data_IF_185350686088
#
_entry.id   IF_185350686088
#
_cell.length_a   1.000
_cell.length_b   1.000
_cell.length_c   1.000
_cell.angle_alpha   90.00
_cell.angle_beta   90.00
_cell.angle_gamma   90.00
#
_symmetry.space_group_name_H-M   'P 1'
#
loop_
_entity.id
_entity.type
_entity.pdbx_description
1 polymer ?
#
# COMPACT_ATOMS: atom_id res chain seq x y z
N UNK A 1 -31.54 18.16 -6.29
CA UNK A 1 -30.43 17.91 -7.31
C UNK A 1 -30.48 18.84 -8.62
N UNK A 2 -29.46 19.53 -9.30
CA UNK A 2 -29.20 20.69 -10.14
C UNK A 2 -30.64 20.30 -11.06
N UNK A 3 -31.41 21.19 -10.94
CA UNK A 3 -33.14 20.88 -12.00
C UNK A 3 -32.44 22.00 -13.40
N UNK A 4 -31.33 22.68 -13.40
CA UNK A 4 -30.88 23.70 -14.94
C UNK A 4 -29.66 23.83 -14.71
N UNK A 5 -29.45 23.40 -16.12
CA UNK A 5 -27.80 22.86 -16.45
C UNK A 5 -26.97 24.51 -16.90
N UNK A 6 -27.69 25.47 -16.80
CA UNK A 6 -27.51 27.04 -17.64
C UNK A 6 -27.27 28.06 -16.14
N UNK A 7 -28.31 27.25 -15.17
CA UNK A 7 -27.93 28.12 -13.82
C UNK A 7 -26.61 27.43 -12.88
N UNK A 8 -26.61 26.46 -13.08
CA UNK A 8 -25.41 25.48 -12.19
C UNK A 8 -24.50 26.38 -12.12
N UNK A 9 -24.03 26.46 -11.01
CA UNK A 9 -22.25 26.84 -11.02
C UNK A 9 -21.20 26.18 -11.48
N UNK A 10 -20.72 26.59 -12.26
CA UNK A 10 -19.37 26.04 -12.91
C UNK A 10 -18.90 24.92 -11.23
N UNK A 11 -18.66 25.74 -10.50
CA UNK A 11 -17.37 24.66 -9.34
C UNK A 11 -18.71 23.60 -9.34
N UNK A 12 -20.12 23.44 -8.99
CA UNK A 12 -20.70 22.16 -8.82
C UNK A 12 -20.73 21.31 -10.18
N UNK A 13 -20.18 21.93 -11.16
CA UNK A 13 -20.50 21.13 -12.64
C UNK A 13 -18.80 20.37 -12.07
N UNK A 14 -17.79 20.94 -11.95
CA UNK A 14 -16.50 20.61 -12.02
C UNK A 14 -16.19 19.50 -10.99
N UNK A 15 -16.96 19.53 -9.69
CA UNK A 15 -17.62 18.60 -8.39
C UNK A 15 -18.37 17.63 -8.90
N UNK A 16 -19.41 17.61 -9.47
CA UNK A 16 -19.84 16.43 -10.12
C UNK A 16 -18.96 15.82 -11.46
N UNK A 17 -18.29 16.36 -12.29
CA UNK A 17 -17.12 15.59 -12.99
C UNK A 17 -16.33 15.09 -12.39
N UNK A 18 -15.90 15.76 -11.21
CA UNK A 18 -14.56 14.53 -10.73
C UNK A 18 -14.87 13.43 -9.92
N UNK A 19 -16.40 13.75 -9.34
CA UNK A 19 -16.85 12.70 -8.75
C UNK A 19 -16.96 11.60 -9.42
N UNK A 20 -17.66 11.97 -10.92
CA UNK A 20 -18.14 10.69 -11.96
C UNK A 20 -17.18 10.16 -12.11
N UNK A 21 -15.98 10.96 -13.11
CA UNK A 21 -14.22 10.58 -13.16
C UNK A 21 -13.89 9.79 -12.16
N UNK A 22 -13.75 9.95 -11.10
CA UNK A 22 -13.62 8.81 -9.82
C UNK A 22 -13.96 7.66 -10.01
N UNK A 23 -15.63 7.81 -9.98
CA UNK A 23 -16.43 6.63 -10.48
C UNK A 23 -16.59 5.40 -11.50
N UNK A 24 -15.89 6.32 -12.52
CA UNK A 24 -15.86 5.49 -14.07
C UNK A 24 -14.41 5.34 -14.02
N UNK A 25 -13.39 5.72 -13.33
CA UNK A 25 -12.09 5.35 -13.31
C UNK A 25 -11.95 3.96 -12.94
N UNK A 26 -12.56 4.21 -11.16
CA UNK A 26 -12.52 2.98 -10.32
C UNK A 26 -13.13 2.03 -11.43
N UNK A 27 -14.58 1.55 -11.94
CA UNK A 27 -15.07 0.75 -12.51
C UNK A 27 -14.01 0.48 -13.61
N UNK A 28 -13.48 1.35 -14.37
CA UNK A 28 -12.87 1.16 -15.54
C UNK A 28 -11.53 0.19 -14.88
N UNK A 29 -10.90 1.00 -13.86
CA UNK A 29 -9.49 -0.26 -13.25
C UNK A 29 -10.39 -1.59 -12.91
N UNK A 30 -11.44 -1.68 -12.31
CA UNK A 30 -11.97 -3.00 -11.64
C UNK A 30 -12.41 -3.92 -13.15
N UNK A 31 -12.86 -2.98 -14.38
CA UNK A 31 -13.38 -3.77 -15.32
C UNK A 31 -12.11 -4.04 -16.05
N UNK A 32 -11.41 -3.71 -16.17
CA UNK A 32 -10.14 -3.74 -17.51
C UNK A 32 -9.11 -4.52 -16.31
N UNK A 33 -9.15 -4.46 -15.22
CA UNK A 33 -8.83 -5.88 -14.28
C UNK A 33 -8.98 -7.10 -14.35
N UNK A 34 -10.48 -6.94 -14.25
CA UNK A 34 -11.04 -8.69 -14.61
C UNK A 34 -11.09 -8.75 -15.54
N UNK A 35 -11.27 -8.00 -16.69
CA UNK A 35 -10.81 -8.08 -18.07
C UNK A 35 -9.29 -8.43 -18.39
N UNK A 36 -8.52 -8.41 -17.75
CA UNK A 36 -7.30 -8.89 -17.71
C UNK A 36 -7.10 -10.13 -16.80
N UNK A 37 -7.90 -9.94 -15.64
CA UNK A 37 -7.60 -11.15 -14.66
C UNK A 37 -8.16 -12.60 -15.43
N UNK A 38 -9.05 -12.28 -15.82
CA UNK A 38 -10.45 -13.53 -16.29
C UNK A 38 -9.33 -13.97 -17.54
N UNK A 39 -8.92 -13.38 -19.18
CA UNK A 39 -7.87 -14.08 -19.84
C UNK A 39 -6.90 -14.59 -19.31
N UNK A 40 -6.03 -14.30 -18.58
CA UNK A 40 -5.02 -14.28 -18.17
C UNK A 40 -4.98 -15.45 -17.02
N UNK A 41 -6.43 -15.77 -16.26
CA UNK A 41 -6.25 -16.96 -15.97
C UNK A 41 -6.34 -18.26 -16.69
N UNK A 42 -7.35 -17.97 -18.11
CA UNK A 42 -7.45 -18.76 -18.78
C UNK A 42 -6.86 -18.98 -19.92
N UNK A 43 -5.82 -18.47 -19.95
CA UNK A 43 -4.43 -18.15 -20.89
C UNK A 43 -3.70 -18.89 -20.68
N UNK A 44 -3.27 -19.10 -19.27
CA UNK A 44 -1.64 -19.20 -18.74
C UNK A 44 -1.67 -20.69 -18.78
N UNK A 45 -1.02 -20.80 -19.64
CA UNK A 45 -0.60 -22.54 -19.70
C UNK A 45 0.24 -22.55 -18.59
N UNK A 46 0.10 -23.66 -17.52
CA UNK A 46 0.71 -24.19 -16.88
C UNK A 46 2.27 -23.77 -16.93
N UNK A 47 2.90 -22.96 -15.79
CA UNK A 47 4.25 -22.38 -15.95
C UNK A 47 5.31 -23.10 -16.68
N UNK A 48 5.36 -24.76 -16.53
CA UNK A 48 5.73 -25.56 -17.68
C UNK A 48 6.09 -24.83 -19.05
N UNK A 49 4.95 -24.57 -20.06
CA UNK A 49 4.99 -24.63 -21.22
C UNK A 49 5.83 -23.04 -21.42
N UNK A 50 5.44 -22.22 -20.95
CA UNK A 50 6.50 -20.97 -21.07
C UNK A 50 7.39 -20.76 -21.36
N UNK A 51 8.55 -21.94 -20.95
CA UNK A 51 9.94 -22.13 -21.41
C UNK A 51 9.84 -22.87 -22.24
N UNK A 52 8.62 -23.34 -23.46
CA UNK A 52 9.27 -24.19 -24.78
C UNK A 52 8.07 -23.93 -25.87
N UNK A 53 7.25 -22.68 -25.51
CA UNK A 53 6.45 -22.75 -26.76
C UNK A 53 6.96 -21.41 -27.58
N UNK A 54 6.76 -21.68 -29.12
CA UNK A 54 6.54 -20.52 -30.31
C UNK A 54 6.49 -19.19 -30.15
N UNK A 55 7.13 -18.35 -29.96
CA UNK A 55 6.99 -16.83 -30.45
C UNK A 55 5.74 -16.23 -31.28
N UNK A 56 4.95 -16.94 -31.86
CA UNK A 56 3.83 -16.02 -33.03
C UNK A 56 2.53 -17.04 -33.03
N UNK A 57 2.31 -17.50 -32.16
CA UNK A 57 0.35 -17.56 -32.07
C UNK A 57 -0.02 -16.09 -30.94
N UNK A 58 -1.15 -16.28 -30.79
CA UNK A 58 -1.82 -14.75 -30.38
C UNK A 58 -1.38 -14.12 -29.29
N UNK A 59 -0.20 -13.56 -29.38
CA UNK A 59 0.57 -12.93 -27.41
C UNK A 59 0.32 -11.47 -28.02
N UNK A 60 -0.21 -11.13 -28.86
CA UNK A 60 -0.57 -9.31 -29.04
C UNK A 60 -1.46 -8.85 -28.06
N UNK A 61 -2.24 -9.65 -27.90
CA UNK A 61 -3.85 -9.46 -26.72
C UNK A 61 -2.68 -9.51 -25.07
N UNK A 62 -2.29 -10.29 -24.79
CA UNK A 62 -1.41 -9.77 -23.65
C UNK A 62 -0.51 -9.20 -23.75
N UNK A 63 0.44 -8.63 -24.43
CA UNK A 63 1.02 -7.40 -24.58
C UNK A 63 0.58 -6.24 -24.29
N UNK A 64 -0.64 -6.38 -24.80
CA UNK A 64 -1.55 -4.77 -25.33
C UNK A 64 -1.94 -4.80 -23.76
N UNK A 65 -2.59 -5.76 -23.34
CA UNK A 65 -3.04 -6.06 -22.16
C UNK A 65 -2.24 -5.26 -20.91
N UNK A 66 -1.00 -5.78 -20.99
CA UNK A 66 0.17 -5.59 -20.00
C UNK A 66 0.82 -4.46 -20.15
N UNK A 67 0.79 -3.28 -21.14
CA UNK A 67 1.09 -2.42 -21.66
C UNK A 67 -0.30 -1.52 -21.22
N UNK A 68 -1.68 -1.61 -21.62
CA UNK A 68 -3.05 -0.75 -20.45
C UNK A 68 -2.12 -0.89 -19.32
N UNK A 69 -2.25 -2.12 -18.65
CA UNK A 69 -2.24 -2.16 -17.25
C UNK A 69 -0.69 -1.46 -16.65
N UNK A 70 0.05 -1.35 -17.67
CA UNK A 70 1.65 -0.30 -17.54
C UNK A 70 1.08 0.85 -17.64
N UNK A 71 0.28 1.09 -18.03
CA UNK A 71 -0.19 2.56 -18.57
C UNK A 71 -1.16 2.89 -17.09
N UNK A 72 -1.86 2.05 -16.69
CA UNK A 72 -2.97 2.74 -15.15
C UNK A 72 -1.79 2.33 -14.24
N UNK A 73 -0.35 1.10 -14.33
CA UNK A 73 0.45 1.66 -13.52
C UNK A 73 0.93 3.17 -12.94
N UNK A 74 1.71 3.67 -14.19
CA UNK A 74 2.16 5.09 -14.38
C UNK A 74 1.22 6.06 -14.03
N UNK A 75 0.06 6.37 -14.13
CA UNK A 75 -0.90 7.61 -13.78
C UNK A 75 -1.59 6.95 -12.49
N UNK A 76 -1.45 5.89 -11.90
CA UNK A 76 -1.66 5.85 -10.53
C UNK A 76 -0.05 6.22 -9.82
N UNK A 77 0.74 5.93 -9.71
CA UNK A 77 2.67 5.58 -9.30
C UNK A 77 3.60 5.72 -10.62
N UNK A 78 4.10 6.97 -10.71
CA UNK A 78 4.98 6.95 -11.64
C UNK A 78 6.36 6.13 -11.59
N UNK A 79 6.18 5.10 -10.33
CA UNK A 79 7.18 4.10 -10.16
C UNK A 79 7.29 3.09 -11.19
N UNK A 80 5.41 2.92 -11.41
CA UNK A 80 5.34 2.02 -12.19
C UNK A 80 5.93 1.88 -13.58
N UNK A 81 6.53 2.95 -14.21
CA UNK A 81 7.10 2.90 -15.47
C UNK A 81 8.40 1.83 -14.91
N UNK A 82 8.57 1.74 -13.99
CA UNK A 82 9.93 0.39 -13.73
C UNK A 82 9.61 -0.47 -14.03
N UNK A 83 8.66 -1.11 -13.77
CA UNK A 83 8.20 -2.75 -13.93
C UNK A 83 8.06 -2.94 -15.62
N UNK A 84 7.33 -1.70 -16.02
CA UNK A 84 7.81 -1.58 -18.08
C UNK A 84 9.27 -1.74 -18.36
N UNK A 85 10.57 -1.11 -17.53
CA UNK A 85 11.88 -1.42 -17.71
C UNK A 85 12.27 -2.99 -17.59
N UNK A 86 11.81 -3.62 -16.36
CA UNK A 86 11.77 -5.10 -16.10
C UNK A 86 11.63 -6.30 -17.13
N UNK A 87 10.16 -5.27 -17.91
CA UNK A 87 9.76 -6.56 -19.07
C UNK A 87 10.49 -6.45 -20.18
N UNK A 88 10.92 -5.07 -20.81
CA UNK A 88 11.67 -4.31 -21.60
C UNK A 88 13.17 -5.33 -21.74
N UNK A 89 13.94 -5.25 -20.27
CA UNK A 89 14.77 -6.11 -20.18
C UNK A 89 14.69 -7.76 -20.63
N UNK A 90 13.64 -8.04 -19.84
CA UNK A 90 13.66 -9.28 -20.20
C UNK A 90 12.96 -9.75 -21.71
N UNK A 91 12.69 -8.77 -22.47
CA UNK A 91 12.34 -8.85 -23.88
C UNK A 91 13.48 -8.45 -24.81
N UNK A 92 14.23 -8.09 -24.27
CA UNK A 92 15.39 -7.72 -25.23
C UNK A 92 16.33 -8.91 -25.26
N UNK A 93 16.76 -9.35 -23.92
CA UNK A 93 17.50 -10.93 -23.87
C UNK A 93 17.00 -11.69 -24.77
N UNK A 94 15.87 -11.88 -24.34
CA UNK A 94 15.07 -12.91 -25.04
C UNK A 94 15.23 -13.11 -27.10
N UNK A 95 14.58 -11.93 -27.34
CA UNK A 95 14.21 -11.51 -28.51
C UNK A 95 14.96 -11.00 -29.44
N UNK A 96 15.88 -10.17 -28.60
CA UNK A 96 17.16 -9.03 -29.33
C UNK A 96 16.45 -8.36 -30.05
N UNK A 97 16.80 -7.80 -31.08
CA UNK A 97 16.69 -7.33 -32.37
C UNK A 97 15.34 -7.16 -32.40
N UNK A 98 14.32 -8.59 -33.01
CA UNK A 98 12.86 -8.85 -32.56
C UNK A 98 11.98 -8.29 -31.62
N UNK A 99 12.70 -7.61 -30.49
CA UNK A 99 11.93 -7.05 -29.45
C UNK A 99 11.36 -6.09 -29.52
N UNK A 100 12.01 -5.23 -30.73
CA UNK A 100 11.89 -3.80 -30.60
C UNK A 100 10.16 -3.33 -30.94
N UNK A 101 9.89 -3.60 -32.26
CA UNK A 101 8.94 -3.45 -33.04
C UNK A 101 7.90 -4.15 -31.41
N UNK A 102 7.46 -5.15 -31.35
CA UNK A 102 6.46 -5.31 -29.78
C UNK A 102 6.58 -4.35 -28.56
N UNK A 103 8.20 -4.01 -28.30
CA UNK A 103 8.29 -3.08 -27.36
C UNK A 103 7.92 -1.68 -27.47
N UNK A 104 8.11 -0.78 -28.65
CA UNK A 104 7.60 0.21 -29.63
C UNK A 104 6.05 0.04 -28.81
N UNK A 105 4.93 -0.69 -29.46
CA UNK A 105 3.88 -0.99 -29.37
C UNK A 105 3.44 -1.12 -28.05
N UNK A 106 4.55 -2.12 -27.19
CA UNK A 106 3.85 -2.02 -25.73
C UNK A 106 4.19 -0.79 -25.04
N UNK A 107 5.27 0.23 -25.40
CA UNK A 107 5.36 1.48 -24.75
C UNK A 107 4.21 2.51 -25.04
N UNK A 108 4.10 2.66 -26.35
CA UNK A 108 2.75 3.46 -27.16
C UNK A 108 1.91 3.32 -26.52
N UNK A 109 1.19 2.19 -26.28
CA UNK A 109 -0.16 1.97 -25.56
C UNK A 109 -0.20 2.07 -23.94
N UNK A 110 1.15 1.86 -23.35
CA UNK A 110 1.36 2.05 -22.06
C UNK A 110 1.45 3.67 -21.70
N UNK A 111 1.58 4.46 -22.56
CA UNK A 111 1.74 5.92 -22.64
C UNK A 111 0.46 6.18 -22.94
N UNK A 112 -0.04 5.99 -24.20
CA UNK A 112 -1.42 6.56 -24.36
C UNK A 112 -2.37 6.03 -23.29
N UNK A 113 -2.24 4.90 -22.30
CA UNK A 113 -3.42 4.88 -21.69
C UNK A 113 -3.40 5.58 -20.26
N UNK A 114 -1.67 6.09 -19.75
CA UNK A 114 -1.09 6.47 -18.72
C UNK A 114 -1.79 7.85 -19.11
N UNK A 115 -1.55 8.56 -20.37
CA UNK A 115 -2.51 10.21 -20.37
C UNK A 115 -3.89 9.77 -20.16
N UNK A 116 -4.00 9.23 -21.30
CA UNK A 116 -5.81 9.25 -20.77
C UNK A 116 -6.76 8.77 -19.46
N UNK A 117 -5.54 8.36 -18.60
CA UNK A 117 -5.92 7.68 -17.16
C UNK A 117 -5.16 8.92 -16.17
N UNK A 118 -4.68 10.01 -16.29
CA UNK A 118 -3.71 11.24 -15.72
C UNK A 118 -4.04 12.41 -16.67
N UNK A 119 -5.49 12.75 -15.69
CA UNK A 119 -6.44 13.72 -16.11
C UNK A 119 -4.98 15.31 -16.24
N UNK A 120 -4.42 15.09 -14.98
CA UNK A 120 -3.15 16.19 -14.48
C UNK A 120 -2.21 16.47 -16.03
N UNK A 121 -2.42 15.48 -16.54
CA UNK A 121 -1.40 15.71 -17.91
C UNK A 121 -1.85 16.52 -18.96
N UNK A 122 -3.63 16.52 -18.86
CA UNK A 122 -4.07 17.21 -20.32
C UNK A 122 -3.79 18.65 -20.83
N UNK A 123 -4.05 19.28 -20.10
CA UNK A 123 -3.29 20.70 -20.25
C UNK A 123 -2.02 21.39 -20.44
N UNK A 124 -1.07 20.49 -20.25
CA UNK A 124 0.16 20.39 -20.69
C UNK A 124 0.71 19.07 -20.04
N UNK A 125 1.14 18.19 -20.79
CA UNK A 125 1.63 17.14 -21.21
C UNK A 125 3.18 16.79 -20.32
N UNK A 126 4.14 18.03 -21.27
CA UNK A 126 5.20 18.07 -20.91
C UNK A 126 5.69 18.28 -19.97
N UNK A 127 5.45 19.42 -19.26
CA UNK A 127 5.60 20.51 -17.85
C UNK A 127 4.94 19.48 -16.95
N UNK A 128 3.72 19.08 -16.71
CA UNK A 128 3.36 18.31 -16.16
C UNK A 128 4.07 17.33 -15.28
N UNK A 129 4.28 16.49 -16.57
CA UNK A 129 5.44 15.31 -16.04
C UNK A 129 6.47 16.13 -15.28
N UNK A 130 6.70 16.72 -15.47
CA UNK A 130 8.80 17.03 -15.19
C UNK A 130 7.85 17.76 -13.76
N UNK A 131 7.10 18.47 -13.41
CA UNK A 131 6.31 18.78 -12.18
C UNK A 131 6.31 17.63 -11.04
N UNK A 132 5.36 16.71 -11.57
CA UNK A 132 4.75 15.66 -11.02
C UNK A 132 6.08 14.61 -10.55
N UNK A 133 7.30 15.34 -10.84
CA UNK A 133 8.48 14.53 -10.16
C UNK A 133 8.95 15.38 -9.23
N UNK A 134 9.15 16.72 -9.46
CA UNK A 134 9.47 17.47 -8.86
C UNK A 134 8.96 17.68 -7.50
N UNK A 135 7.48 17.60 -7.46
CA UNK A 135 6.81 17.94 -6.02
C UNK A 135 7.07 16.45 -5.23
N UNK A 136 7.63 15.62 -4.97
CA UNK A 136 8.15 14.93 -4.31
C UNK A 136 9.12 15.16 -3.65
N UNK A 137 9.92 16.74 -4.08
CA UNK A 137 11.33 17.38 -2.73
C UNK A 137 10.26 18.31 -2.01
N UNK A 138 9.43 18.41 -2.28
CA UNK A 138 7.66 19.51 -1.33
C UNK A 138 7.03 18.64 -0.28
N UNK A 139 7.52 17.27 -0.37
CA UNK A 139 6.76 16.81 0.52
C UNK A 139 7.76 16.88 2.30
N UNK A 140 6.96 17.67 3.10
CA UNK A 140 7.29 17.94 4.50
C UNK A 140 7.92 16.53 5.27
N UNK A 141 8.97 16.97 6.24
CA UNK A 141 9.03 16.39 7.11
C UNK A 141 8.20 15.42 7.93
N UNK A 142 8.28 14.19 8.30
CA UNK A 142 7.41 13.12 8.88
C UNK A 142 8.40 12.98 9.63
N UNK A 143 7.59 12.52 11.16
CA UNK A 143 8.77 11.62 12.25
C UNK A 143 7.70 10.03 11.99
N UNK A 144 8.77 9.24 12.39
CA UNK A 144 8.34 7.90 12.40
C UNK A 144 8.91 6.99 14.29
N UNK A 145 8.31 6.48 14.43
CA UNK A 145 8.44 6.13 15.59
C UNK A 145 9.27 4.51 15.10
N UNK A 146 10.62 3.88 15.36
CA UNK A 146 11.76 3.12 14.93
C UNK A 146 12.39 2.51 16.08
N UNK A 147 12.26 1.24 16.57
CA UNK A 147 12.68 0.96 17.74
C UNK A 147 12.98 1.58 18.85
N UNK A 148 11.46 2.21 19.16
CA UNK A 148 11.38 3.22 20.45
C UNK A 148 11.85 4.34 20.23
N UNK A 149 12.51 4.60 19.19
CA UNK A 149 13.09 5.92 19.03
C UNK A 149 12.07 6.91 17.87
N UNK A 150 11.77 8.26 17.67
CA UNK A 150 11.46 8.91 17.16
C UNK A 150 12.90 9.12 16.27
N UNK A 151 12.26 9.05 14.72
CA UNK A 151 13.38 9.64 14.29
C UNK A 151 12.49 9.99 12.72
N UNK A 152 13.65 10.86 11.86
CA UNK A 152 13.00 12.29 11.01
C UNK A 152 12.79 11.04 9.67
N UNK A 153 11.91 11.31 8.78
CA UNK A 153 11.53 10.50 7.90
C UNK A 153 12.59 10.61 6.57
N UNK A 154 13.31 11.42 6.89
CA UNK A 154 14.58 11.53 5.48
C UNK A 154 15.65 11.34 6.51
N UNK A 155 16.13 10.16 7.55
CA UNK A 155 17.11 10.31 8.04
C UNK A 155 16.74 8.71 8.67
N UNK A 156 16.47 8.00 7.80
CA UNK A 156 16.27 6.44 8.50
C UNK A 156 17.45 5.35 8.27
N UNK A 157 17.55 4.65 9.34
CA UNK A 157 18.51 3.94 8.93
C UNK A 157 18.29 2.79 7.90
N UNK A 158 19.45 2.22 6.98
CA UNK A 158 19.06 1.45 6.01
C UNK A 158 18.59 0.38 6.38
N UNK A 159 18.57 -0.30 7.87
CA UNK A 159 18.13 -1.21 8.68
C UNK A 159 16.62 -1.41 8.83
N UNK A 160 15.88 0.11 8.82
CA UNK A 160 14.51 0.23 8.39
C UNK A 160 13.67 -0.65 7.52
N UNK A 161 13.99 -0.55 6.17
CA UNK A 161 13.42 -1.79 5.73
C UNK A 161 13.46 -2.69 5.81
N UNK A 162 14.68 -3.86 5.76
CA UNK A 162 14.63 -5.14 6.24
C UNK A 162 13.83 -5.75 7.64
N UNK A 163 13.89 -4.77 8.64
CA UNK A 163 13.33 -4.82 9.62
C UNK A 163 12.06 -4.80 9.74
N UNK A 164 11.58 -3.57 8.71
CA UNK A 164 9.84 -3.87 8.67
C UNK A 164 9.20 -5.03 7.67
N UNK A 165 9.97 -5.10 6.65
CA UNK A 165 9.66 -6.35 5.97
C UNK A 165 9.70 -8.12 6.87
N UNK A 166 10.91 -7.72 7.33
CA UNK A 166 11.06 -9.15 8.43
C UNK A 166 9.84 -9.07 9.37
N UNK A 167 9.13 -7.96 9.82
CA UNK A 167 8.38 -8.26 11.47
C UNK A 167 6.62 -8.17 9.89
N UNK A 168 6.17 -7.59 9.17
CA UNK A 168 4.94 -7.34 8.63
C UNK A 168 4.43 -8.22 7.55
N UNK A 169 5.75 -9.03 7.51
CA UNK A 169 5.39 -10.15 6.46
C UNK A 169 5.34 -11.44 7.11
N UNK A 170 4.13 -12.96 7.13
CA UNK A 170 3.65 -13.47 8.09
C UNK A 170 4.90 -14.45 7.94
N UNK A 171 5.09 -15.13 9.35
CA UNK A 171 6.32 -16.23 8.72
C UNK A 171 6.92 -16.90 7.94
N UNK A 172 5.33 -17.88 7.59
CA UNK A 172 5.69 -19.00 6.45
C UNK A 172 6.21 -17.90 5.08
N UNK A 173 5.32 -16.45 4.69
CA UNK A 173 6.48 -16.00 3.76
C UNK A 173 7.64 -15.51 3.73
N UNK A 174 7.88 -15.42 4.88
CA UNK A 174 9.67 -14.95 5.27
C UNK A 174 10.20 -16.06 4.68
N UNK A 175 9.93 -17.25 5.34
CA UNK A 175 10.93 -18.76 5.09
C UNK A 175 10.45 -18.87 4.03
N UNK A 176 9.67 -18.80 3.09
CA UNK A 176 9.40 -19.09 2.09
C UNK A 176 10.51 -18.37 1.07
N UNK A 177 10.04 -17.34 1.11
CA UNK A 177 11.19 -15.92 0.53
C UNK A 177 12.74 -16.64 0.58
N UNK A 178 13.44 -16.84 1.89
CA UNK A 178 14.26 -17.43 2.06
C UNK A 178 14.81 -18.13 1.45
N UNK A 179 14.09 -19.71 1.73
CA UNK A 179 13.62 -20.69 0.96
C UNK A 179 14.22 -20.50 -0.67
N UNK A 180 13.07 -19.16 -1.51
CA UNK A 180 13.23 -19.30 -2.63
C UNK A 180 14.27 -18.43 -3.20
N UNK A 181 14.71 -17.40 -2.42
CA UNK A 181 15.79 -16.90 -3.11
C UNK A 181 17.44 -18.12 -2.87
N UNK A 182 17.36 -18.85 -1.71
CA UNK A 182 18.37 -20.40 -2.17
C UNK A 182 18.42 -21.33 -3.28
N UNK A 183 16.73 -21.27 -3.47
CA UNK A 183 16.68 -22.16 -4.68
C UNK A 183 17.18 -20.94 -5.98
N UNK A 184 16.43 -20.40 -6.09
CA UNK A 184 16.76 -19.16 -7.10
C UNK A 184 18.31 -19.10 -7.50
N UNK A 185 18.99 -18.63 -6.18
CA UNK A 185 20.67 -18.77 -6.51
C UNK A 185 21.50 -19.89 -6.90
N UNK A 186 20.71 -21.10 -6.64
CA UNK A 186 21.41 -22.16 -6.48
C UNK A 186 20.75 -22.55 -7.99
N UNK A 187 19.65 -22.59 -8.74
CA UNK A 187 19.29 -22.78 -9.74
C UNK A 187 19.65 -21.72 -10.91
N UNK A 188 20.06 -20.53 -10.26
CA UNK A 188 20.86 -19.50 -11.32
C UNK A 188 22.15 -19.70 -12.12
N UNK A 189 23.46 -20.87 -10.47
CA UNK A 189 24.51 -20.92 -11.16
C UNK A 189 24.21 -22.01 -12.05
N UNK A 190 23.32 -22.66 -12.15
CA UNK A 190 23.04 -24.13 -13.18
C UNK A 190 22.94 -23.69 -14.53
N UNK A 191 21.94 -22.56 -14.66
CA UNK A 191 21.02 -22.05 -16.10
C UNK A 191 21.66 -20.63 -16.27
N UNK A 192 21.21 -20.14 -17.49
CA UNK A 192 21.81 -18.86 -18.13
C UNK A 192 20.20 -18.20 -17.49
N UNK A 193 18.84 -18.92 -17.82
CA UNK A 193 17.59 -18.30 -17.69
C UNK A 193 17.45 -18.20 -16.27
N UNK A 194 17.83 -19.57 -15.66
CA UNK A 194 16.94 -18.92 -14.72
C UNK A 194 18.01 -17.64 -13.93
N UNK A 195 19.23 -17.57 -13.63
CA UNK A 195 20.02 -16.31 -13.45
C UNK A 195 19.48 -15.02 -14.19
N UNK A 196 18.91 -14.78 -15.04
CA UNK A 196 18.04 -13.72 -15.96
C UNK A 196 17.16 -13.83 -15.03
N UNK A 197 16.39 -14.65 -14.50
CA UNK A 197 15.34 -13.95 -13.90
C UNK A 197 15.28 -13.92 -11.96
N UNK A 198 16.37 -14.52 -11.99
CA UNK A 198 16.35 -14.19 -10.59
C UNK A 198 17.51 -12.41 -10.31
N UNK A 199 18.29 -12.39 -11.91
CA UNK A 199 18.80 -11.37 -11.76
C UNK A 199 17.56 -10.36 -11.43
N UNK A 200 16.69 -10.30 -12.37
CA UNK A 200 15.31 -9.05 -12.95
C UNK A 200 14.33 -9.27 -11.43
N UNK A 201 14.42 -10.34 -11.01
CA UNK A 201 13.74 -10.02 -9.63
C UNK A 201 14.56 -8.90 -8.38
N UNK A 202 15.82 -9.57 -8.76
CA UNK A 202 16.68 -8.98 -8.09
C UNK A 202 16.63 -6.95 -8.14
N UNK A 203 16.97 -7.32 -9.29
CA UNK A 203 17.03 -5.60 -9.50
C UNK A 203 15.03 -5.20 -9.42
N UNK A 204 14.67 -5.71 -9.19
CA UNK A 204 13.17 -5.22 -9.02
C UNK A 204 13.36 -4.84 -7.05
N UNK A 205 13.75 -5.79 -6.63
CA UNK A 205 13.84 -5.59 -5.01
C UNK A 205 14.80 -4.09 -4.78
N UNK A 206 16.13 -4.45 -5.45
CA UNK A 206 17.50 -4.06 -5.42
C UNK A 206 17.43 -2.66 -5.90
N UNK A 207 16.99 -1.92 -6.91
CA UNK A 207 17.13 -0.59 -7.44
C UNK A 207 16.25 0.31 -6.53
N UNK A 208 14.95 -0.14 -6.49
CA UNK A 208 14.00 0.70 -5.43
C UNK A 208 14.78 0.85 -4.11
N UNK A 209 15.05 -0.30 -3.53
CA UNK A 209 15.58 -0.13 -2.27
C UNK A 209 16.86 0.79 -1.78
N UNK A 210 17.71 0.83 -3.05
CA UNK A 210 18.97 1.02 -2.78
C UNK A 210 18.80 2.67 -3.06
N UNK A 211 17.97 2.99 -4.11
CA UNK A 211 17.39 4.73 -4.10
C UNK A 211 17.08 4.79 -3.20
N UNK A 212 16.31 4.60 -2.37
CA UNK A 212 15.41 5.24 -1.61
C UNK A 212 16.30 5.46 -0.13
N UNK A 213 17.31 4.19 0.16
CA UNK A 213 18.12 4.37 1.08
C UNK A 213 19.35 4.89 0.66
N UNK A 214 19.71 5.30 -0.53
CA UNK A 214 21.05 6.43 -0.50
C UNK A 214 20.35 7.99 -1.41
N UNK A 215 19.09 7.54 -1.63
CA UNK A 215 18.89 9.19 -2.01
C UNK A 215 18.00 9.98 -0.52
N UNK A 216 17.83 9.35 0.87
CA UNK A 216 17.12 9.63 1.65
C UNK A 216 15.89 10.40 1.17
N UNK A 217 15.08 9.46 1.04
CA UNK A 217 13.80 10.17 -0.13
C UNK A 217 12.66 9.75 1.84
N UNK A 218 12.32 10.73 1.98
CA UNK A 218 11.36 11.01 3.20
C UNK A 218 10.72 9.38 3.13
N UNK A 219 10.61 8.55 3.86
CA UNK A 219 9.71 7.38 3.94
C UNK A 219 8.93 7.32 5.55
N UNK A 220 7.21 7.43 5.57
CA UNK A 220 6.96 7.38 6.67
C UNK A 220 5.96 6.45 6.76
N UNK A 221 4.97 6.24 7.40
CA UNK A 221 3.77 5.20 7.84
C UNK A 221 4.13 4.11 7.52
N UNK A 222 5.21 3.13 8.03
CA UNK A 222 5.77 1.91 8.21
C UNK A 222 5.84 1.15 6.61
N UNK A 223 5.84 0.10 6.49
CA UNK A 223 5.98 -0.48 5.09
C UNK A 223 5.39 -0.05 4.00
N UNK A 224 4.16 1.19 3.88
CA UNK A 224 3.51 1.32 2.66
C UNK A 224 4.30 1.97 1.36
N UNK A 225 5.60 2.72 1.89
CA UNK A 225 6.45 3.31 0.72
C UNK A 225 6.83 1.47 -0.01
N UNK A 226 7.08 0.48 0.39
CA UNK A 226 8.04 -0.65 -0.08
C UNK A 226 7.01 -1.57 -0.60
N UNK A 227 5.65 -0.96 -0.70
CA UNK A 227 4.37 -2.34 -1.49
C UNK A 227 4.95 -2.26 -2.85
N UNK A 228 5.77 -1.45 -3.14
CA UNK A 228 6.39 -1.94 -4.72
C UNK A 228 7.31 -3.05 -4.22
N UNK A 229 8.02 -3.82 -3.77
CA UNK A 229 9.38 -4.34 -3.45
C UNK A 229 8.74 -5.66 -3.14
N UNK A 230 7.09 -5.54 -2.24
CA UNK A 230 6.33 -6.66 -2.44
C UNK A 230 6.42 -8.06 -3.30
N UNK A 231 5.74 -7.83 -4.49
CA UNK A 231 5.16 -8.16 -5.49
C UNK A 231 6.69 -9.49 -5.73
N UNK A 232 8.37 -8.92 -5.99
CA UNK A 232 9.10 -10.10 -6.63
C UNK A 232 9.48 -10.51 -5.28
N UNK A 233 9.39 -9.71 -3.92
CA UNK A 233 10.05 -11.03 -2.57
C UNK A 233 8.48 -12.27 -2.66
N UNK A 234 7.40 -11.96 -2.62
CA UNK A 234 6.47 -13.14 -2.82
C UNK A 234 6.56 -14.15 -4.21
N UNK A 235 7.27 -13.15 -5.28
CA UNK A 235 7.76 -14.39 -6.53
C UNK A 235 8.83 -15.39 -5.56
N UNK A 236 9.53 -14.71 -5.12
CA UNK A 236 10.38 -15.52 -4.03
C UNK A 236 10.04 -16.50 -3.58
N UNK A 237 9.27 -16.13 -2.39
CA UNK A 237 8.00 -16.93 -1.81
C UNK A 237 7.54 -17.81 -2.79
N UNK A 238 6.85 -18.33 -3.48
CA UNK A 238 6.74 -18.90 -4.73
C UNK A 238 7.47 -20.04 -5.09
N UNK A 239 8.59 -19.43 -5.42
CA UNK A 239 9.84 -20.39 -5.93
C UNK A 239 10.06 -21.08 -4.72
N UNK A 240 10.58 -20.68 -3.32
CA UNK A 240 10.05 -21.44 -1.84
C UNK A 240 9.32 -22.59 -2.18
N UNK A 241 8.27 -22.20 -1.75
CA UNK A 241 6.74 -23.21 -2.19
C UNK A 241 6.84 -24.01 -2.90
N UNK A 242 7.46 -23.76 -4.67
CA UNK A 242 7.42 -24.47 -5.50
C UNK A 242 8.39 -25.89 -5.15
N UNK A 243 9.66 -25.38 -4.95
CA UNK A 243 10.49 -26.11 -4.68
C UNK A 243 10.45 -27.07 -3.51
N UNK A 244 9.90 -26.58 -2.21
CA UNK A 244 8.88 -27.98 -1.19
C UNK A 244 7.95 -28.39 -2.05
N UNK A 245 6.83 -28.03 -2.85
CA UNK A 245 5.92 -28.75 -2.94
C UNK A 245 6.47 -30.05 -4.54
N UNK A 246 7.43 -29.38 -5.17
CA UNK A 246 7.39 -30.62 -5.66
C UNK A 246 8.54 -31.81 -5.55
N UNK A 247 8.73 -32.03 -4.17
CA UNK A 247 8.76 -32.92 -3.94
C UNK A 247 7.93 -33.90 -3.05
N UNK A 248 6.58 -33.28 -3.13
CA UNK A 248 5.71 -34.10 -2.63
C UNK A 248 4.89 -34.94 -3.57
N UNK A 249 4.59 -36.51 -3.34
CA UNK A 249 3.67 -36.72 -4.81
C UNK A 249 1.97 -36.80 -4.53
N UNK A 250 1.49 -36.38 -3.45
CA UNK A 250 0.32 -36.79 -2.39
C UNK A 250 -0.20 -35.31 -3.10
N UNK A 251 -1.43 -35.02 -3.66
CA UNK A 251 -2.00 -34.13 -4.03
C UNK A 251 -2.62 -33.02 -2.67
N UNK A 252 -3.74 -33.81 -1.64
CA UNK A 252 -3.63 -33.56 -0.58
C UNK A 252 -2.88 -32.79 0.45
N UNK A 253 -1.85 -33.38 0.37
CA UNK A 253 -0.56 -33.15 1.42
C UNK A 253 -0.28 -31.45 0.48
N UNK A 254 0.08 -31.29 -0.65
CA UNK A 254 0.29 -29.47 -0.96
C UNK A 254 -0.98 -28.93 -1.15
N UNK A 255 -2.01 -29.12 -0.86
CA UNK A 255 -3.11 -28.19 -0.45
C UNK A 255 -2.78 -28.30 0.86
N UNK A 256 -2.91 -29.07 1.61
CA UNK A 256 -2.18 -28.85 3.19
C UNK A 256 -1.38 -27.82 3.84
N UNK A 257 -0.05 -28.03 2.92
CA UNK A 257 1.01 -27.25 3.11
C UNK A 257 0.66 -25.65 2.42
N UNK A 258 -0.02 -25.52 1.67
CA UNK A 258 -0.22 -24.17 0.85
C UNK A 258 -1.82 -23.71 2.33
N UNK A 259 -2.03 -24.54 2.21
CA UNK A 259 -3.28 -23.74 2.92
C UNK A 259 -2.95 -23.63 4.30
N UNK A 260 -1.88 -24.18 5.01
CA UNK A 260 -1.19 -23.92 6.22
C UNK A 260 -0.21 -22.68 6.34
N UNK A 261 0.06 -22.61 5.06
CA UNK A 261 0.86 -21.41 4.73
C UNK A 261 0.23 -20.10 4.33
N UNK A 262 -0.90 -20.22 4.62
CA UNK A 262 -1.79 -19.28 4.23
C UNK A 262 -2.48 -18.44 5.58
N UNK A 263 -2.80 -19.47 6.73
CA UNK A 263 -3.55 -19.25 7.90
C UNK A 263 -3.05 -18.20 8.90
N UNK A 264 -1.93 -18.05 9.08
CA UNK A 264 -1.39 -16.76 9.97
C UNK A 264 -2.05 -15.37 8.78
N UNK A 265 -1.68 -15.11 7.71
CA UNK A 265 -2.37 -14.66 6.83
C UNK A 265 -4.25 -14.02 7.21
N UNK A 266 -4.68 -15.36 6.66
CA UNK A 266 -5.89 -14.97 7.41
C UNK A 266 -6.36 -14.85 8.49
N UNK A 267 -6.16 -15.54 9.65
CA UNK A 267 -6.24 -14.83 10.96
C UNK A 267 -6.09 -13.56 11.42
N UNK A 268 -4.66 -12.97 10.80
CA UNK A 268 -4.67 -11.69 11.11
C UNK A 268 -5.59 -10.72 10.36
N UNK A 269 -5.79 -11.00 9.41
CA UNK A 269 -6.90 -10.20 8.23
C UNK A 269 -7.94 -10.62 9.60
N UNK A 270 -9.08 -11.53 9.99
CA UNK A 270 -9.71 -11.52 10.66
C UNK A 270 -9.75 -10.89 11.94
N UNK A 271 -8.75 -11.35 12.96
CA UNK A 271 -8.64 -10.38 14.31
C UNK A 271 -8.05 -9.03 13.94
N UNK A 272 -7.52 -8.78 12.97
CA UNK A 272 -6.95 -7.34 12.88
C UNK A 272 -8.73 -6.18 12.68
N UNK A 273 -9.40 -6.93 11.70
CA UNK A 273 -10.21 -6.34 11.36
C UNK A 273 -11.07 -5.33 11.83
N UNK A 274 -11.00 -3.93 11.17
CA UNK A 274 -10.97 -3.55 10.13
C UNK A 274 -9.18 -3.01 10.10
N UNK A 275 -8.89 -2.95 10.69
CA UNK A 275 -7.21 -2.47 10.91
C UNK A 275 -5.92 -3.55 10.27
N UNK A 276 -6.35 -4.05 9.12
CA UNK A 276 -5.19 -5.30 9.05
C UNK A 276 -3.92 -4.50 8.65
N UNK A 277 -4.17 -3.11 8.15
CA UNK A 277 -2.55 -2.65 7.71
C UNK A 277 -2.14 -2.44 9.10
N UNK A 278 -2.43 -2.51 10.28
CA UNK A 278 -1.62 -2.48 11.74
C UNK A 278 -0.93 -3.77 11.72
N UNK A 279 -0.79 -4.53 11.11
CA UNK A 279 0.13 -6.06 11.35
C UNK A 279 1.22 -6.36 11.56
N UNK A 280 1.70 -7.01 12.87
CA UNK A 280 2.89 -7.36 13.57
C UNK A 280 3.00 -8.62 13.65
N UNK A 281 3.89 -9.55 12.94
CA UNK A 281 3.71 -11.00 13.14
C UNK A 281 4.50 -11.17 14.77
N UNK A 282 4.98 -12.43 14.66
CA UNK A 282 4.96 -13.30 16.18
C UNK A 282 6.33 -12.54 16.47
N UNK A 283 7.31 -12.71 15.64
CA UNK A 283 8.37 -11.94 15.42
C UNK A 283 8.30 -10.60 16.51
N UNK A 284 7.49 -9.70 15.89
CA UNK A 284 7.40 -8.44 16.53
C UNK A 284 6.77 -8.36 18.09
N UNK A 285 6.25 -9.45 18.57
CA UNK A 285 5.15 -9.85 19.66
C UNK A 285 3.80 -9.51 19.39
N UNK A 286 3.67 -9.38 18.29
CA UNK A 286 2.46 -9.13 17.29
C UNK A 286 2.50 -7.82 17.38
N UNK A 287 1.29 -7.19 17.09
CA UNK A 287 0.84 -5.52 17.13
C UNK A 287 1.16 -5.19 18.19
N UNK A 288 1.21 -5.86 19.50
CA UNK A 288 1.11 -5.32 20.87
C UNK A 288 2.34 -5.04 20.77
N UNK A 289 2.77 -5.90 20.64
CA UNK A 289 4.78 -5.90 21.01
C UNK A 289 5.43 -4.94 20.13
N UNK A 290 4.82 -4.29 18.60
CA UNK A 290 5.10 -3.35 18.13
C UNK A 290 4.64 -1.77 18.60
N UNK A 291 3.45 -1.81 19.22
CA UNK A 291 3.04 -0.97 19.82
C UNK A 291 4.34 0.07 20.91
N UNK A 292 4.93 1.35 20.54
CA UNK A 292 5.89 2.38 20.76
C UNK A 292 7.22 1.98 20.24
N UNK A 293 7.30 0.77 19.89
CA UNK A 293 8.57 0.27 18.99
C UNK A 293 8.15 0.88 17.73
N UNK A 294 7.29 0.74 16.77
CA UNK A 294 7.05 1.03 15.57
C UNK A 294 5.56 2.14 15.36
N UNK A 295 5.41 2.11 14.53
CA UNK A 295 3.91 2.99 14.14
C UNK A 295 2.96 1.95 13.30
N UNK A 296 2.43 1.49 14.25
CA UNK A 296 1.12 0.36 14.39
C UNK A 296 -0.19 1.24 13.77
N UNK A 297 -1.12 2.38 13.87
CA UNK A 297 -2.10 3.01 13.74
C UNK A 297 -1.54 4.42 13.21
N UNK A 298 -1.08 4.93 12.10
CA UNK A 298 -0.63 5.92 11.37
C UNK A 298 -1.36 6.58 10.31
N UNK A 299 -2.41 5.65 9.86
CA UNK A 299 -3.63 6.38 9.48
C UNK A 299 -4.82 6.75 10.00
N UNK A 300 -4.94 6.46 11.45
CA UNK A 300 -5.68 6.97 12.62
C UNK A 300 -7.18 6.62 11.79
N UNK A 301 -7.49 5.74 11.35
CA UNK A 301 -8.48 4.92 10.58
C UNK A 301 -9.88 4.22 12.01
N UNK A 302 -8.70 4.13 13.26
CA UNK A 302 -9.25 3.86 14.65
C UNK A 302 -9.96 5.28 15.49
N UNK A 303 -10.18 6.36 14.45
CA UNK A 303 -10.95 7.34 14.78
C UNK A 303 -12.41 7.06 14.54
N UNK A 304 -12.84 6.42 13.53
CA UNK A 304 -14.13 6.17 13.13
C UNK A 304 -14.54 5.60 14.41
N UNK A 305 -14.05 4.67 14.64
CA UNK A 305 -14.69 3.85 15.98
C UNK A 305 -14.73 4.83 17.32
N UNK A 306 -13.95 5.16 17.52
CA UNK A 306 -13.98 6.45 18.69
C UNK A 306 -14.91 7.88 18.56
N UNK A 307 -14.91 7.96 17.24
CA UNK A 307 -16.09 8.55 16.98
C UNK A 307 -17.89 7.99 17.22
N UNK A 308 -17.79 7.28 17.12
CA UNK A 308 -18.96 6.22 17.08
C UNK A 308 -18.79 5.80 18.47
N UNK A 309 -18.21 6.00 19.55
CA UNK A 309 -18.06 6.07 21.05
C UNK A 309 -19.21 6.95 21.46
N UNK A 310 -18.30 8.00 20.88
CA UNK A 310 -18.32 9.89 21.12
C UNK A 310 -19.76 9.77 21.28
N UNK A 311 -20.31 9.74 19.91
CA UNK A 311 -21.34 10.05 19.02
C UNK A 311 -22.56 9.39 20.06
N UNK A 312 -22.16 8.61 21.04
CA UNK A 312 -22.88 7.90 22.03
C UNK A 312 -23.55 8.40 23.63
N UNK A 313 -22.04 8.86 23.78
CA UNK A 313 -21.99 9.39 25.19
C UNK A 313 -22.04 10.50 25.20
N UNK A 314 -21.95 11.87 24.52
CA UNK A 314 -21.75 13.30 24.27
C UNK A 314 -22.75 13.49 24.41
N UNK A 315 -22.81 15.05 25.24
CA UNK A 315 -24.02 15.80 25.33
C UNK A 315 -24.70 16.62 24.12
N UNK A 316 -25.25 17.36 23.54
CA UNK A 316 -25.42 17.89 22.63
C UNK A 316 -24.62 19.22 22.56
N UNK A 317 -24.17 19.95 21.98
CA UNK A 317 -22.65 21.07 21.82
C UNK A 317 -21.76 20.65 22.35
N UNK A 318 -21.45 19.72 22.41
CA UNK A 318 -20.01 19.16 23.48
C UNK A 318 -18.66 19.42 22.05
N UNK A 319 -17.40 19.84 22.57
CA UNK A 319 -16.44 20.03 21.42
C UNK A 319 -15.87 18.73 21.76
N UNK A 320 -15.60 17.85 20.51
CA UNK A 320 -14.70 16.60 20.45
C UNK A 320 -13.45 17.53 20.00
N UNK A 321 -12.18 17.38 20.57
CA UNK A 321 -11.07 17.53 19.71
C UNK A 321 -10.24 16.17 19.50
N UNK A 322 -9.75 16.31 18.03
CA UNK A 322 -9.06 15.63 17.86
C UNK A 322 -7.60 15.25 17.40
N UNK A 323 -6.89 14.20 17.92
CA UNK A 323 -5.63 14.10 18.04
C UNK A 323 -5.06 13.53 16.85
N UNK A 324 -5.01 13.71 15.52
CA UNK A 324 -4.44 13.20 14.54
C UNK A 324 -4.82 13.45 13.35
N UNK A 325 -5.53 12.47 12.34
CA UNK A 325 -6.55 12.52 11.08
C UNK A 325 -7.91 13.08 11.41
N UNK A 326 -8.08 14.16 12.07
CA UNK A 326 -9.40 14.75 11.99
C UNK A 326 -10.52 14.67 10.59
N UNK A 327 -10.54 14.39 9.83
CA UNK A 327 -10.54 13.64 8.16
C UNK A 327 -11.43 12.73 8.39
N UNK A 328 -10.85 11.58 9.65
CA UNK A 328 -11.08 10.49 9.38
C UNK A 328 -12.33 10.54 10.45
N UNK A 329 -12.37 11.41 11.20
CA UNK A 329 -13.60 12.06 12.73
C UNK A 329 -14.97 12.24 11.95
N UNK A 330 -14.81 13.56 11.06
CA UNK A 330 -15.25 14.16 10.51
C UNK A 330 -16.95 13.36 10.00
N UNK A 331 -16.79 12.64 8.93
CA UNK A 331 -18.11 11.91 7.91
C UNK A 331 -18.50 11.00 9.11
N UNK A 332 -18.04 10.85 10.43
CA UNK A 332 -18.98 9.99 11.22
C UNK A 332 -19.54 10.57 12.36
N UNK A 333 -19.25 11.76 12.43
CA UNK A 333 -19.34 13.15 14.00
C UNK A 333 -21.00 13.43 13.66
N UNK A 334 -21.73 13.28 14.90
CA UNK A 334 -22.87 13.58 14.44
C UNK A 334 -23.06 15.42 14.35
N UNK A 335 -23.87 16.03 14.22
CA UNK A 335 -24.13 16.91 13.65
C UNK A 335 -23.91 18.41 14.58
N UNK A 336 -24.24 17.97 15.65
CA UNK A 336 -24.30 18.75 16.64
C UNK A 336 -23.39 18.75 18.10
N UNK A 337 -22.22 18.18 17.45
CA UNK A 337 -20.92 18.04 17.96
C UNK A 337 -20.15 19.37 17.82
N UNK A 338 -19.50 20.05 18.16
CA UNK A 338 -18.13 21.18 17.65
C UNK A 338 -17.06 20.12 17.42
N UNK A 339 -16.80 20.10 16.40
CA UNK A 339 -15.28 19.24 16.11
C UNK A 339 -13.94 20.03 16.06
N UNK A 340 -12.95 19.72 16.70
CA UNK A 340 -11.60 20.74 16.76
C UNK A 340 -10.53 20.36 16.45
N UNK A 341 -9.79 20.57 15.66
CA UNK A 341 -8.16 19.66 15.05
C UNK A 341 -6.97 20.16 16.55
N UNK A 342 -6.36 18.94 16.64
CA UNK A 342 -4.82 19.25 17.19
C UNK A 342 -4.46 20.73 17.51
N UNK A 343 -5.10 21.57 16.48
CA UNK A 343 -3.93 22.74 16.27
C UNK A 343 -5.33 24.00 17.09
N UNK A 344 -6.05 23.08 17.37
CA UNK A 344 -6.84 24.02 18.42
C UNK A 344 -6.60 24.40 20.01
N UNK A 345 -6.82 25.32 20.45
CA UNK A 345 -6.73 25.56 21.79
C UNK A 345 -7.35 24.92 22.99
N UNK A 346 -6.64 23.59 23.19
CA UNK A 346 -7.14 22.61 24.64
C UNK A 346 -8.16 22.89 25.55
N UNK A 347 -8.21 24.51 25.88
CA UNK A 347 -9.38 24.71 26.71
C UNK A 347 -10.38 24.30 25.98
N UNK A 348 -10.80 24.48 24.90
CA UNK A 348 -12.69 24.12 24.44
C UNK A 348 -12.63 22.98 24.39
N UNK A 349 -11.30 22.09 24.36
CA UNK A 349 -12.36 20.29 24.50
C UNK A 349 -13.08 19.84 25.81
N UNK A 350 -14.26 19.25 25.12
CA UNK A 350 -15.05 18.62 26.26
C UNK A 350 -14.76 17.18 26.18
N UNK A 351 -14.41 16.79 25.03
CA UNK A 351 -14.06 15.24 24.87
C UNK A 351 -12.87 15.31 23.94
N UNK A 352 -12.05 13.84 23.96
CA UNK A 352 -10.49 14.55 23.13
C UNK A 352 -10.28 13.25 22.65
N UNK A 353 -10.45 12.66 21.51
CA UNK A 353 -10.31 11.67 20.88
C UNK A 353 -8.32 11.90 20.29
N UNK A 354 -7.97 10.41 20.39
CA UNK A 354 -6.26 10.54 20.32
C UNK A 354 -6.22 9.51 19.69
N UNK A 355 -5.23 9.45 18.55
CA UNK A 355 -4.47 8.45 17.78
C UNK A 355 -2.98 8.09 18.28
N UNK A 356 -3.10 6.78 19.23
CA UNK A 356 -1.90 6.61 19.68
C UNK A 356 -0.61 6.52 19.25
N UNK A 357 -0.36 6.92 17.60
CA UNK A 357 0.31 7.01 17.32
C UNK A 357 1.65 8.60 16.51
N UNK A 358 0.59 9.41 17.35
CA UNK A 358 1.01 10.77 16.95
C UNK A 358 0.86 11.91 17.98
N UNK A 359 0.90 11.72 19.44
CA UNK A 359 1.17 12.11 20.22
C UNK A 359 2.41 12.06 20.91
N UNK A 360 2.92 13.50 20.40
CA UNK A 360 4.54 14.36 20.95
C UNK A 360 4.10 15.18 21.31
N UNK A 361 4.31 15.54 22.86
CA UNK A 361 3.94 16.61 23.33
C UNK A 361 3.26 17.72 23.56
N UNK A 362 1.93 17.53 23.01
CA UNK A 362 0.96 18.62 23.14
C UNK A 362 -0.24 18.53 23.57
N UNK A 363 0.18 17.40 24.27
CA UNK A 363 -0.82 16.62 25.33
C UNK A 363 -0.78 16.51 26.67
N UNK A 364 -1.78 17.58 27.62
CA UNK A 364 -1.66 17.14 29.09
C UNK A 364 -2.93 16.69 29.46
N UNK A 365 -2.78 15.26 29.81
CA UNK A 365 -4.16 14.63 30.56
C UNK A 365 -4.83 14.94 31.73
N UNK A 366 -3.88 15.87 32.20
CA UNK A 366 -4.27 16.36 33.72
C UNK A 366 -5.51 16.51 34.42
N UNK A 367 -6.19 17.37 33.63
CA UNK A 367 -7.71 18.02 33.48
C UNK A 367 -8.27 16.79 32.83
N UNK A 368 -8.07 15.56 32.30
CA UNK A 368 -9.34 14.83 31.48
C UNK A 368 -8.96 13.61 32.35
N UNK A 369 -9.86 12.44 32.07
CA UNK A 369 -10.22 11.00 32.52
C UNK A 369 -9.91 9.77 30.89
N UNK A 370 -9.49 9.21 31.40
CA UNK A 370 -9.62 8.27 30.11
C UNK A 370 -11.17 7.13 30.11
N UNK A 371 -11.80 7.60 29.35
CA UNK A 371 -13.39 7.37 29.10
C UNK A 371 -13.29 5.67 28.37
N UNK A 372 -12.67 5.49 26.96
CA UNK A 372 -12.65 4.35 26.78
C UNK A 372 -11.45 4.78 25.45
N UNK A 373 -11.43 2.95 25.19
CA UNK A 373 -9.63 2.36 24.25
C UNK A 373 -10.91 1.38 22.62
N UNK A 374 -10.02 2.38 21.87
CA UNK A 374 -10.02 1.34 20.54
C UNK A 374 -9.09 0.49 20.82
N UNK A 375 -9.62 -0.93 20.96
CA UNK A 375 -8.39 -1.96 21.49
C UNK A 375 -8.20 -2.97 19.88
N UNK A 376 -7.14 -3.66 19.45
CA UNK A 376 -7.18 -4.96 18.58
C UNK A 376 -6.28 -5.53 19.06
N UNK A 377 -6.22 -6.70 19.35
CA UNK A 377 -4.77 -7.51 19.54
C UNK A 377 -3.89 -6.90 20.57
N UNK A 378 -4.54 -6.43 21.72
CA UNK A 378 -4.16 -6.13 22.85
C UNK A 378 -3.21 -4.62 22.80
N UNK A 379 -3.46 -3.94 21.84
CA UNK A 379 -2.99 -2.57 21.35
C UNK A 379 -4.05 -1.74 21.13
N UNK A 380 -3.46 -0.76 21.53
CA UNK A 380 -4.14 0.79 21.89
C UNK A 380 -4.47 1.30 20.62
N UNK A 381 -5.03 1.38 19.88
CA UNK A 381 -5.66 2.25 18.51
C UNK A 381 -5.94 3.83 18.63
N UNK A 382 -6.79 4.02 19.27
CA UNK A 382 -7.03 5.25 20.04
C UNK A 382 -7.65 5.24 21.15
N UNK A 383 -7.86 6.37 21.98
CA UNK A 383 -8.12 6.88 23.08
C UNK A 383 -8.85 8.47 23.01
N UNK A 384 -10.30 7.76 24.01
CA UNK A 384 -10.83 8.54 24.08
C UNK A 384 -11.13 9.09 25.50
N UNK A 385 -10.58 10.84 25.42
CA UNK A 385 -10.85 11.19 27.26
C UNK A 385 -11.43 12.37 27.18
N UNK A 386 -12.45 12.58 28.64
CA UNK A 386 -13.45 13.50 28.88
C UNK A 386 -13.16 14.27 29.84
N UNK A 387 -13.35 15.74 29.63
CA UNK A 387 -12.83 16.72 30.64
C UNK A 387 -13.20 16.34 32.26
N UNK A 388 -12.71 16.27 32.96
CA UNK A 388 -13.06 16.28 34.76
C UNK A 388 -14.10 17.02 34.58
N UNK A 389 -14.94 16.77 35.41
CA UNK A 389 -15.98 18.31 35.77
C UNK A 389 -15.27 18.97 36.94
N UNK A 390 -15.47 20.04 37.12
CA UNK A 390 -14.94 20.74 38.08
C UNK A 390 -15.28 20.51 39.31
N UNK A 391 -14.90 20.03 40.40
CA UNK A 391 -15.74 20.03 41.58
C UNK A 391 -16.34 20.91 42.40
N UNK A 392 -17.85 20.41 42.38
CA UNK A 392 -18.59 21.41 42.84
C UNK A 392 -18.80 22.15 43.68
#
# INVERSE_FOLDING_TARGET
>A
MASDAIKTPLPLYLEKYQALFKVLRLAAIILAGAAVIIPLSLNLPSIGRVWHGSWFAPRYTVLLISAVLLGFAISIRQVGVFSGGLVSLYLLYRGRARAVLPLAIYWLVAIAAAYATWPYLWPDPFHRIVDSFQVIKEFGLHYVIFQGRIVSSSDLPWSYFPTLVMLNLTEPALILTLLGLSVSAWRSLRGKDAAVMTGLLGLWVGIPVYLLVTRHVPIYNNLRHFFFVLPPLLGFAAVGLDGLLVRLRAMPLRAAISGVSLLPGIWAIFTLHPYEYAYFNTLAGGVKGATGEYNVEYWCTSLKEATDFVNKTAAPGETLMVFGQIQNAIPYARQDLILESMYSPLPKADIVAICTDLVSGRWDPSDFQLVHEVQRRGAVFAQIWRRNQAPE
#
